data_IF_169983022190
#
_entry.id   IF_169983022190
#
_cell.length_a   1.000
_cell.length_b   1.000
_cell.length_c   1.000
_cell.angle_alpha   90.00
_cell.angle_beta   90.00
_cell.angle_gamma   90.00
#
_symmetry.space_group_name_H-M   'P 1'
#
loop_
_entity.id
_entity.type
_entity.pdbx_description
1 polymer ?
#
# COMPACT_ATOMS: atom_id res chain seq x y z
N UNK A 1 -23.00 4.99 -4.73
CA UNK A 1 -21.68 5.20 -4.47
C UNK A 1 -20.80 3.98 -3.88
N UNK A 2 -20.12 3.01 -3.74
CA UNK A 2 -20.10 1.81 -2.89
C UNK A 2 -18.34 2.95 -2.07
N UNK A 3 -18.46 2.41 -0.68
CA UNK A 3 -17.34 2.87 -0.15
C UNK A 3 -15.91 2.49 -0.46
N UNK A 4 -14.88 3.27 -0.73
CA UNK A 4 -13.21 2.88 -1.38
C UNK A 4 -12.84 1.78 -0.02
N UNK A 5 -12.10 0.88 -0.41
CA UNK A 5 -11.11 0.13 0.58
C UNK A 5 -10.01 1.03 0.43
N UNK A 6 -9.25 1.36 1.86
CA UNK A 6 -8.52 2.15 2.43
C UNK A 6 -7.15 1.08 3.07
N UNK A 7 -5.74 1.67 3.26
CA UNK A 7 -5.17 1.42 4.03
C UNK A 7 -4.09 2.30 4.49
N UNK A 8 -4.22 2.38 5.61
CA UNK A 8 -3.21 3.78 6.34
C UNK A 8 -1.69 2.64 6.07
N UNK A 9 -1.09 3.87 5.58
CA UNK A 9 0.35 3.59 5.32
C UNK A 9 1.14 4.87 6.43
N UNK A 10 2.21 4.37 7.73
CA UNK A 10 3.57 4.78 7.68
C UNK A 10 4.12 5.54 6.87
N UNK A 11 4.40 6.71 6.63
CA UNK A 11 5.67 7.40 6.05
C UNK A 11 6.35 6.84 6.85
N UNK A 12 8.01 6.96 6.19
CA UNK A 12 9.09 7.26 6.97
C UNK A 12 10.28 7.98 6.49
N UNK A 13 10.94 8.96 7.00
CA UNK A 13 11.58 10.03 6.53
C UNK A 13 12.75 8.97 5.02
N UNK A 14 13.47 8.08 4.99
CA UNK A 14 14.07 7.57 3.88
C UNK A 14 13.19 7.51 2.76
N UNK A 15 11.93 7.46 2.47
CA UNK A 15 11.07 7.25 1.47
C UNK A 15 11.04 8.76 1.20
N UNK A 16 12.22 9.75 1.41
CA UNK A 16 11.38 11.41 1.17
C UNK A 16 12.45 11.47 0.30
N UNK A 17 12.52 12.08 -0.92
CA UNK A 17 13.65 13.01 -1.77
C UNK A 17 14.29 14.17 -0.78
N UNK A 18 15.08 14.39 -2.18
CA UNK A 18 16.44 15.74 -1.37
C UNK A 18 15.38 16.96 -1.07
N UNK A 19 14.25 17.05 -2.06
CA UNK A 19 13.15 18.21 -1.28
C UNK A 19 11.81 18.11 -0.29
N UNK A 20 12.19 16.61 0.60
CA UNK A 20 11.42 16.13 1.68
C UNK A 20 10.23 15.60 1.24
N UNK A 21 9.68 15.63 0.09
CA UNK A 21 8.46 15.31 -0.03
C UNK A 21 8.64 13.15 -0.58
N UNK A 22 7.70 12.52 -0.30
CA UNK A 22 7.84 11.25 -0.57
C UNK A 22 8.14 10.80 -1.95
N UNK A 23 8.76 10.59 -2.18
CA UNK A 23 9.48 10.35 -3.60
C UNK A 23 8.34 9.50 -4.70
N UNK A 24 8.09 9.90 -5.86
CA UNK A 24 7.49 9.52 -6.84
C UNK A 24 7.40 7.78 -7.16
N UNK A 25 8.66 6.86 -6.97
CA UNK A 25 8.79 5.99 -6.64
C UNK A 25 7.72 5.06 -5.61
N UNK A 26 7.79 5.57 -4.26
CA UNK A 26 7.36 5.23 -3.33
C UNK A 26 5.88 5.42 -3.92
N UNK A 27 5.45 6.18 -4.05
CA UNK A 27 3.68 6.26 -4.42
C UNK A 27 3.30 4.72 -4.88
N UNK A 28 3.97 4.33 -6.26
CA UNK A 28 3.41 3.11 -6.72
C UNK A 28 3.72 1.47 -5.77
N UNK A 29 4.76 1.83 -5.00
CA UNK A 29 5.05 1.06 -3.65
C UNK A 29 3.60 0.80 -2.97
N UNK A 30 3.26 1.79 -2.52
CA UNK A 30 2.19 2.14 -1.87
C UNK A 30 0.66 1.47 -2.45
N UNK A 31 0.54 2.19 -3.83
CA UNK A 31 -0.77 1.85 -4.49
C UNK A 31 -0.78 -0.09 -4.66
N UNK A 32 0.80 -0.51 -5.16
CA UNK A 32 0.58 -2.23 -4.84
C UNK A 32 0.36 -2.74 -3.37
N UNK A 33 0.68 -2.00 -2.47
CA UNK A 33 0.67 -2.64 -1.15
C UNK A 33 -0.99 -2.78 -0.89
N UNK A 34 -1.24 -1.52 -1.48
CA UNK A 34 -2.88 -1.34 -0.94
C UNK A 34 -3.74 -2.42 -1.89
N UNK A 35 -3.23 -2.51 -3.53
CA UNK A 35 -3.91 -3.95 -4.31
C UNK A 35 -3.89 -4.80 -3.16
N UNK A 36 -2.52 -5.53 -2.75
CA UNK A 36 -2.42 -7.16 -2.59
C UNK A 36 -3.62 -6.73 -1.04
N UNK A 37 -3.47 -5.60 0.30
CA UNK A 37 -4.21 -5.65 1.05
C UNK A 37 -5.50 -6.05 0.62
N UNK A 38 -5.70 -5.35 -0.55
CA UNK A 38 -7.92 -5.32 -0.70
C UNK A 38 -7.67 -7.09 -1.68
N UNK A 39 -6.92 -7.83 -2.57
CA UNK A 39 -7.17 -9.07 -3.00
C UNK A 39 -6.86 -10.12 -0.98
N UNK A 40 -6.20 -9.58 -0.25
CA UNK A 40 -5.65 -10.46 1.19
C UNK A 40 -7.21 -10.50 1.90
N UNK A 41 -8.17 -9.07 2.11
CA UNK A 41 -9.09 -8.92 2.39
C UNK A 41 -10.13 -9.66 1.74
N UNK A 42 -9.86 -9.50 0.67
CA UNK A 42 -10.93 -10.49 -0.46
C UNK A 42 -11.36 -11.94 -0.15
N UNK A 43 -10.19 -12.48 0.56
CA UNK A 43 -10.34 -13.90 0.38
C UNK A 43 -9.26 -14.48 -0.74
N UNK A 44 -9.10 -13.62 -1.65
CA UNK A 44 -8.12 -14.45 -2.79
C UNK A 44 -6.99 -14.70 -2.90
N UNK A 45 -6.20 -14.04 -1.78
CA UNK A 45 -4.96 -14.31 -1.26
C UNK A 45 -4.81 -15.63 -0.23
N UNK A 46 -4.67 -16.64 -0.72
CA UNK A 46 -4.76 -17.70 -0.15
C UNK A 46 -2.85 -18.04 0.11
N UNK A 47 -2.43 -17.45 1.54
CA UNK A 47 -1.55 -18.50 2.06
C UNK A 47 -1.52 -19.29 2.36
N UNK A 48 -0.73 -20.14 1.72
CA UNK A 48 -0.39 -21.80 2.41
C UNK A 48 -0.66 -21.80 3.58
N UNK A 49 -1.72 -22.75 4.67
CA UNK A 49 -1.77 -22.15 5.69
C UNK A 49 -0.36 -23.16 5.94
N UNK A 50 0.00 -22.94 7.43
CA UNK A 50 0.52 -23.42 8.38
C UNK A 50 -0.16 -23.95 9.20
#
# INVERSE_FOLDING_TARGET
MADPFRVRVTVRGYGLDTQGHLNQAVYLQYAEHARWEWLRASGRVAGRGG
#
